data_IF_676265661413
#
_entry.id   IF_676265661413
#
_cell.length_a   1.000
_cell.length_b   1.000
_cell.length_c   1.000
_cell.angle_alpha   90.00
_cell.angle_beta   90.00
_cell.angle_gamma   90.00
#
_symmetry.space_group_name_H-M   'P 1'
#
loop_
_entity.id
_entity.type
_entity.pdbx_description
1 polymer ?
#
# COMPACT_ATOMS: atom_id res chain seq x y z
N UNK A 1 -4.95 8.75 -13.98
CA UNK A 1 -5.04 8.86 -15.36
C UNK A 1 -5.83 9.63 -15.78
N UNK A 2 -7.32 8.98 -15.79
CA UNK A 2 -8.03 10.14 -16.18
C UNK A 2 -8.26 11.87 -16.06
N UNK A 3 -7.64 11.85 -14.79
CA UNK A 3 -6.68 13.66 -14.71
C UNK A 3 -5.87 14.30 -15.42
N UNK A 4 -5.26 13.12 -16.36
CA UNK A 4 -4.32 13.40 -16.86
C UNK A 4 -4.74 13.64 -18.46
N UNK A 5 -5.96 13.14 -18.76
CA UNK A 5 -6.96 12.95 -20.30
C UNK A 5 -7.29 14.22 -19.78
N UNK A 6 -8.32 14.82 -18.61
CA UNK A 6 -8.96 15.49 -18.72
C UNK A 6 -8.26 17.26 -18.49
N UNK A 7 -6.44 17.09 -18.34
CA UNK A 7 -5.86 18.21 -18.53
C UNK A 7 -5.71 18.13 -19.91
N UNK A 8 -5.42 17.70 -20.49
CA UNK A 8 -4.67 17.63 -22.29
C UNK A 8 -5.56 18.40 -22.97
N UNK A 9 -6.50 18.80 -22.76
CA UNK A 9 -7.32 20.16 -23.09
C UNK A 9 -7.25 21.42 -22.87
N UNK A 10 -6.66 21.31 -21.64
CA UNK A 10 -6.39 22.62 -21.30
C UNK A 10 -4.82 23.05 -21.41
N UNK A 11 -4.06 21.88 -21.82
CA UNK A 11 -2.68 22.51 -22.41
C UNK A 11 -2.35 22.77 -23.82
N UNK A 12 -3.34 23.37 -24.46
CA UNK A 12 -2.69 23.88 -25.47
C UNK A 12 -3.11 25.73 -25.12
N UNK A 13 -3.58 26.31 -23.83
CA UNK A 13 -3.74 27.18 -23.52
C UNK A 13 -3.07 28.11 -22.77
N UNK A 14 -2.33 27.27 -21.91
CA UNK A 14 -1.19 27.92 -21.03
C UNK A 14 0.28 26.55 -20.89
N UNK A 15 1.45 27.52 -21.06
CA UNK A 15 2.38 26.64 -21.80
C UNK A 15 2.99 26.55 -20.47
N UNK A 16 2.47 26.35 -19.03
CA UNK A 16 2.95 25.53 -18.03
C UNK A 16 2.73 24.61 -17.84
N UNK A 17 2.61 23.52 -17.39
CA UNK A 17 1.78 21.65 -17.21
C UNK A 17 1.85 22.30 -15.68
N UNK A 18 0.50 22.48 -15.28
CA UNK A 18 0.38 23.01 -13.77
C UNK A 18 -0.62 21.41 -13.32
N UNK A 19 0.06 20.07 -13.06
CA UNK A 19 -0.07 18.91 -12.47
C UNK A 19 -0.93 19.55 -10.56
N UNK A 20 -1.97 18.39 -10.57
CA UNK A 20 -2.38 18.96 -9.31
C UNK A 20 -1.44 18.33 -8.44
N UNK A 21 -1.35 18.92 -7.17
CA UNK A 21 -0.56 17.98 -5.85
C UNK A 21 -1.04 16.41 -6.34
N UNK A 22 -2.32 15.68 -6.15
CA UNK A 22 -2.59 14.67 -6.16
C UNK A 22 -1.79 13.87 -7.41
N UNK A 23 -1.86 14.43 -8.33
CA UNK A 23 -1.36 13.62 -9.74
C UNK A 23 0.31 13.63 -9.31
N UNK A 24 1.18 14.64 -9.09
CA UNK A 24 2.46 14.92 -8.81
C UNK A 24 2.74 13.62 -7.48
N UNK A 25 1.90 13.64 -6.42
CA UNK A 25 2.17 12.70 -5.49
C UNK A 25 2.12 11.49 -5.51
N UNK A 26 1.28 10.82 -6.71
CA UNK A 26 0.74 9.36 -7.05
C UNK A 26 2.03 9.43 -7.87
N UNK A 27 2.10 9.88 -9.36
CA UNK A 27 3.28 9.56 -9.96
C UNK A 27 4.70 9.40 -9.28
N UNK A 28 4.98 10.20 -8.35
CA UNK A 28 6.30 10.35 -7.86
C UNK A 28 6.44 8.64 -6.84
N UNK A 29 5.49 8.93 -6.12
CA UNK A 29 5.36 7.82 -5.22
C UNK A 29 5.61 6.62 -5.55
N UNK A 30 4.39 6.07 -6.57
CA UNK A 30 4.46 4.96 -7.47
C UNK A 30 5.57 4.81 -8.48
N UNK A 31 6.41 5.38 -8.89
CA UNK A 31 7.30 5.55 -9.21
C UNK A 31 8.43 4.74 -8.90
N UNK A 32 8.90 5.57 -7.39
CA UNK A 32 9.76 5.19 -6.15
C UNK A 32 9.51 4.18 -5.73
N UNK A 33 8.05 3.46 -5.62
CA UNK A 33 7.72 1.92 -4.58
C UNK A 33 7.99 1.14 -5.82
N UNK A 34 7.91 1.72 -7.05
CA UNK A 34 8.12 0.59 -8.44
C UNK A 34 9.74 0.16 -8.56
N UNK A 35 10.80 1.66 -8.22
CA UNK A 35 11.76 1.86 -8.22
C UNK A 35 12.48 0.74 -7.11
N UNK A 36 12.13 1.12 -5.86
CA UNK A 36 12.73 0.48 -4.64
C UNK A 36 12.44 -0.89 -4.37
N UNK A 37 11.23 -1.47 -5.00
CA UNK A 37 10.72 -2.81 -5.02
C UNK A 37 11.27 -3.81 -5.93
N UNK A 38 11.65 -3.27 -7.21
CA UNK A 38 12.34 -3.77 -8.32
C UNK A 38 14.19 -4.05 -7.89
N UNK A 39 14.66 -2.85 -7.21
CA UNK A 39 15.60 -2.95 -6.68
C UNK A 39 15.90 -4.19 -5.18
N UNK A 40 15.13 -3.92 -4.60
CA UNK A 40 15.16 -5.01 -3.59
C UNK A 40 14.51 -6.15 -3.47
N UNK A 41 13.85 -6.32 -4.65
CA UNK A 41 13.63 -8.09 -5.11
C UNK A 41 14.89 -8.55 -5.63
N UNK A 42 15.27 -7.32 -6.67
CA UNK A 42 16.60 -7.86 -7.41
C UNK A 42 17.97 -8.45 -6.27
N UNK A 43 17.97 -7.12 -5.41
CA UNK A 43 19.33 -7.39 -4.60
C UNK A 43 18.84 -8.45 -3.41
N UNK A 44 18.26 -8.90 -2.92
CA UNK A 44 17.62 -10.15 -2.33
C UNK A 44 17.43 -11.38 -3.16
N UNK A 45 17.16 -11.69 -3.96
CA UNK A 45 17.06 -13.21 -4.95
C UNK A 45 18.41 -13.20 -5.88
N UNK A 46 18.86 -12.15 -6.35
CA UNK A 46 20.07 -12.29 -7.46
C UNK A 46 20.81 -13.59 -7.16
N UNK A 47 21.12 -13.94 -6.42
CA UNK A 47 21.83 -15.89 -6.06
C UNK A 47 20.90 -16.83 -5.40
N UNK A 48 19.76 -16.20 -5.34
CA UNK A 48 19.18 -17.73 -4.99
C UNK A 48 18.58 -18.38 -6.49
N UNK A 49 19.24 -19.43 -6.25
CA UNK A 49 19.01 -20.51 -6.97
C UNK A 49 17.58 -21.17 -6.99
N UNK A 50 16.71 -21.00 -6.77
CA UNK A 50 15.45 -21.17 -6.91
C UNK A 50 14.59 -20.43 -7.69
N UNK A 51 14.63 -19.05 -7.41
CA UNK A 51 14.34 -17.88 -7.94
C UNK A 51 14.91 -17.17 -9.34
N UNK A 52 15.34 -15.79 -8.69
CA UNK A 52 16.37 -15.51 -10.01
C UNK A 52 17.94 -16.01 -10.15
N UNK A 53 18.62 -16.67 -9.27
CA UNK A 53 19.81 -17.26 -9.77
C UNK A 53 20.15 -17.99 -11.17
N UNK A 54 18.99 -18.80 -11.45
CA UNK A 54 19.18 -19.72 -13.02
C UNK A 54 19.15 -18.07 -14.00
N UNK A 55 18.94 -17.28 -14.11
CA UNK A 55 18.45 -16.10 -15.08
C UNK A 55 19.52 -15.11 -15.49
N UNK A 56 19.59 -14.75 -16.29
CA UNK A 56 20.64 -13.93 -16.74
C UNK A 56 20.11 -12.27 -16.49
N UNK A 57 21.82 -11.71 -16.42
CA UNK A 57 21.50 -9.99 -16.06
C UNK A 57 20.14 -9.76 -16.45
N UNK A 58 20.12 -9.14 -17.27
CA UNK A 58 18.85 -8.86 -18.07
C UNK A 58 16.90 -9.72 -17.56
N UNK A 59 17.40 -10.41 -17.59
CA UNK A 59 16.00 -11.56 -17.51
C UNK A 59 16.10 -10.93 -15.82
N UNK A 60 16.87 -11.22 -14.61
CA UNK A 60 16.84 -10.65 -13.50
C UNK A 60 16.30 -9.10 -13.32
N UNK A 61 16.58 -8.47 -14.34
CA UNK A 61 15.88 -7.18 -13.93
C UNK A 61 14.93 -7.19 -13.85
N UNK A 62 14.36 -7.33 -15.28
CA UNK A 62 12.75 -7.70 -15.94
C UNK A 62 12.08 -8.40 -15.08
N UNK A 63 12.87 -9.84 -14.10
CA UNK A 63 11.95 -10.16 -13.46
C UNK A 63 11.46 -9.41 -12.11
N UNK A 64 12.54 -8.67 -11.92
CA UNK A 64 12.53 -8.13 -10.24
C UNK A 64 11.77 -6.85 -10.45
N UNK A 65 11.85 -6.35 -11.64
CA UNK A 65 10.95 -5.30 -12.00
C UNK A 65 9.25 -5.58 -12.16
N UNK A 66 8.78 -6.77 -13.11
CA UNK A 66 8.13 -7.58 -13.14
C UNK A 66 7.02 -7.57 -11.77
N UNK A 67 8.04 -8.42 -10.71
CA UNK A 67 7.91 -8.87 -9.40
C UNK A 67 7.06 -7.83 -8.85
N UNK A 68 7.73 -6.06 -8.81
CA UNK A 68 7.67 -4.96 -8.27
C UNK A 68 6.24 -4.64 -8.72
N UNK A 69 5.93 -4.51 -9.87
CA UNK A 69 4.79 -4.14 -10.59
C UNK A 69 3.49 -5.13 -10.35
N UNK A 70 3.70 -6.37 -10.22
CA UNK A 70 2.64 -6.96 -9.77
C UNK A 70 1.92 -7.17 -8.48
N UNK A 71 2.93 -6.64 -8.20
CA UNK A 71 2.35 -6.14 -6.21
C UNK A 71 1.37 -5.54 -6.02
N UNK A 72 1.01 -4.62 -7.31
CA UNK A 72 0.12 -3.73 -7.35
C UNK A 72 -1.53 -4.13 -7.95
N UNK A 73 -2.07 -5.11 -7.15
CA UNK A 73 -3.31 -5.63 -7.54
C UNK A 73 -3.50 -6.59 -8.73
N UNK A 74 -2.21 -7.07 -9.71
CA UNK A 74 -2.05 -7.68 -11.01
C UNK A 74 -1.76 -9.10 -10.75
N UNK A 75 -1.17 -9.65 -9.09
CA UNK A 75 -1.39 -11.09 -8.95
C UNK A 75 -0.63 -11.75 -9.78
N UNK A 76 0.45 -11.33 -10.62
CA UNK A 76 0.68 -12.56 -11.68
C UNK A 76 2.28 -12.50 -10.84
N UNK A 77 3.06 -14.13 -10.85
CA UNK A 77 4.25 -14.46 -10.48
C UNK A 77 4.93 -14.98 -11.87
N UNK A 78 6.41 -14.51 -11.85
CA UNK A 78 7.42 -14.76 -12.90
C UNK A 78 7.89 -16.03 -12.38
N UNK A 79 8.30 -15.82 -10.60
CA UNK A 79 9.12 -17.10 -9.73
C UNK A 79 8.02 -17.94 -8.97
N UNK A 80 8.58 -18.62 -8.40
CA UNK A 80 8.01 -19.80 -7.53
C UNK A 80 7.98 -18.32 -6.05
N UNK A 81 6.89 -18.12 -5.48
CA UNK A 81 6.51 -16.97 -4.91
C UNK A 81 6.99 -18.43 -2.83
N UNK A 82 6.41 -19.08 -3.01
CA UNK A 82 6.91 -19.89 -1.87
C UNK A 82 8.87 -19.84 -1.37
N UNK A 83 9.38 -20.37 -2.53
CA UNK A 83 10.87 -20.22 -2.88
C UNK A 83 11.41 -18.68 -2.70
N UNK A 84 11.08 -17.49 -2.26
CA UNK A 84 11.43 -16.48 -2.27
C UNK A 84 12.00 -16.32 -0.64
N UNK A 85 12.71 -15.24 -0.66
CA UNK A 85 13.78 -15.37 0.82
C UNK A 85 12.87 -14.80 1.36
N UNK A 86 12.82 -15.08 3.00
CA UNK A 86 11.76 -14.66 3.76
C UNK A 86 12.07 -13.37 3.73
N UNK A 87 13.23 -12.29 3.68
CA UNK A 87 13.11 -11.11 3.72
C UNK A 87 12.59 -10.29 2.16
N UNK A 88 12.34 -11.14 1.22
CA UNK A 88 11.60 -10.77 -0.05
C UNK A 88 10.19 -10.76 0.26
N UNK A 89 9.64 -11.87 0.65
CA UNK A 89 8.15 -11.89 1.14
C UNK A 89 7.69 -10.97 2.32
N UNK A 90 8.72 -10.36 3.16
CA UNK A 90 8.14 -9.21 4.07
C UNK A 90 8.13 -8.09 3.26
N UNK A 91 9.33 -7.49 2.34
CA UNK A 91 9.04 -6.76 1.02
C UNK A 91 7.90 -6.77 0.11
N UNK A 92 7.60 -7.40 -0.26
CA UNK A 92 6.75 -8.03 -1.06
C UNK A 92 5.32 -7.62 0.05
N UNK A 93 5.12 -8.29 0.90
CA UNK A 93 3.76 -7.59 2.16
C UNK A 93 3.78 -6.31 1.70
N UNK A 94 5.02 -5.43 2.65
CA UNK A 94 5.28 -4.15 1.97
C UNK A 94 4.33 -3.58 1.08
N UNK A 95 4.52 -3.68 -0.49
CA UNK A 95 4.54 -3.06 -1.53
C UNK A 95 3.01 -3.47 -1.52
N UNK A 96 2.67 -4.61 -1.29
CA UNK A 96 0.99 -5.07 -1.72
C UNK A 96 0.38 -4.37 -0.99
N UNK A 97 0.48 -4.39 0.59
CA UNK A 97 -0.10 -3.47 1.61
C UNK A 97 -0.44 -2.25 0.81
N UNK A 98 0.75 -1.18 0.57
CA UNK A 98 0.90 0.05 -0.08
C UNK A 98 0.01 -0.02 -1.61
N UNK A 99 -1.40 -0.22 -1.94
CA UNK A 99 -2.15 -0.21 -3.31
C UNK A 99 -1.45 0.52 -4.19
N UNK A 100 -2.54 1.05 -4.97
CA UNK A 100 -2.16 1.87 -5.94
C UNK A 100 -2.94 3.32 -5.99
N UNK A 101 -3.11 4.18 -6.96
CA UNK A 101 -3.62 5.22 -7.12
C UNK A 101 -4.94 5.87 -6.79
N UNK A 102 -5.76 6.10 -6.37
CA UNK A 102 -6.57 6.74 -5.54
C UNK A 102 -7.81 6.74 -6.65
N UNK A 103 -7.63 7.13 -7.70
CA UNK A 103 -8.69 6.83 -8.75
C UNK A 103 -8.75 5.13 -9.48
N UNK A 104 -7.66 4.29 -8.91
CA UNK A 104 -8.07 3.08 -9.46
C UNK A 104 -8.74 2.01 -8.44
N UNK A 105 -9.26 0.66 -9.16
CA UNK A 105 -10.11 -0.44 -8.51
C UNK A 105 -9.41 -0.98 -7.26
N UNK A 106 -7.58 -0.21 -7.21
CA UNK A 106 -7.12 -1.04 -6.57
C UNK A 106 -7.12 -1.00 -4.61
N UNK A 107 -7.16 -2.05 -4.00
CA UNK A 107 -7.28 -2.38 -2.86
C UNK A 107 -6.11 -1.76 -1.92
N UNK A 108 -6.30 -2.58 -0.55
CA UNK A 108 -4.94 -2.15 0.45
C UNK A 108 -5.43 -0.32 0.37
N UNK A 109 -4.06 0.13 1.49
CA UNK A 109 -4.08 1.62 1.57
C UNK A 109 -3.44 2.19 -0.02
N UNK A 110 -4.36 3.54 -0.10
CA UNK A 110 -3.49 3.64 -1.73
C UNK A 110 -2.23 4.78 -1.41
N UNK A 111 -1.80 4.42 -2.35
CA UNK A 111 -0.48 5.37 -2.75
C UNK A 111 -0.35 6.70 -2.05
N UNK A 112 -1.37 7.61 -2.32
CA UNK A 112 -1.74 8.71 -1.89
C UNK A 112 -1.56 8.77 -0.39
N UNK A 113 -2.46 7.97 0.53
CA UNK A 113 -2.40 8.21 1.94
C UNK A 113 -0.93 7.67 2.39
N UNK A 114 -0.36 6.89 2.12
CA UNK A 114 1.48 6.22 1.87
C UNK A 114 1.64 7.50 1.54
N UNK A 115 1.73 7.98 1.19
CA UNK A 115 2.35 9.47 0.62
C UNK A 115 2.41 10.84 1.50
N UNK A 116 1.17 10.98 1.92
CA UNK A 116 0.32 11.67 2.88
C UNK A 116 1.21 11.85 4.32
N UNK A 117 1.31 10.12 4.91
CA UNK A 117 1.52 10.13 5.84
C UNK A 117 3.34 10.17 5.91
N UNK A 118 3.76 9.75 4.85
CA UNK A 118 5.27 10.19 4.63
C UNK A 118 6.23 11.27 4.80
N UNK A 119 4.94 12.04 3.77
CA UNK A 119 5.60 13.46 4.21
C UNK A 119 5.60 13.85 5.54
N UNK A 120 4.21 13.94 6.24
CA UNK A 120 3.92 14.24 7.52
C UNK A 120 5.23 13.53 8.41
N UNK A 121 5.64 12.68 8.04
CA UNK A 121 6.34 12.24 9.57
C UNK A 121 7.88 12.63 8.78
N UNK A 122 8.36 13.04 7.59
CA UNK A 122 9.23 13.62 7.44
C UNK A 122 9.49 15.07 8.02
N UNK A 123 8.29 15.56 7.93
CA UNK A 123 8.22 17.10 8.74
C UNK A 123 8.05 17.11 10.35
N UNK A 124 7.47 16.01 10.46
CA UNK A 124 7.57 16.25 11.96
C UNK A 124 9.00 15.76 12.34
N UNK A 125 10.07 14.81 12.06
CA UNK A 125 11.03 14.66 12.00
C UNK A 125 12.23 15.91 11.87
N UNK A 126 12.02 16.80 11.59
CA UNK A 126 12.55 18.41 10.77
C UNK A 126 12.21 19.62 11.18
N UNK A 127 10.94 19.43 12.46
CA UNK A 127 10.50 19.82 13.09
C UNK A 127 9.46 21.22 12.93
N UNK A 128 9.20 20.83 11.22
CA UNK A 128 8.20 22.05 10.29
C UNK A 128 7.01 21.80 10.97
N UNK A 129 6.65 23.10 11.06
CA UNK A 129 5.04 23.31 11.83
C UNK A 129 4.05 22.36 11.02
N UNK A 130 4.22 22.72 9.58
CA UNK A 130 2.96 22.12 8.61
C UNK A 130 3.71 20.88 7.90
N UNK A 131 3.16 19.74 7.27
CA UNK A 131 3.39 18.74 6.41
C UNK A 131 3.03 19.91 4.83
N UNK A 132 4.70 19.88 4.07
CA UNK A 132 4.41 20.99 3.28
C UNK A 132 5.37 19.76 1.91
N UNK A 133 4.53 19.83 0.64
CA UNK A 133 5.31 19.33 -0.30
C UNK A 133 5.14 20.03 -1.40
N UNK A 134 6.05 19.78 -2.37
CA UNK A 134 5.59 20.30 -4.25
C UNK A 134 5.32 22.01 -4.03
N UNK A 135 5.43 22.78 -3.03
CA UNK A 135 5.05 23.92 -2.34
C UNK A 135 3.46 23.88 -2.49
N UNK A 136 2.85 22.81 -1.79
CA UNK A 136 1.68 22.83 -1.08
C UNK A 136 1.93 22.33 -0.10
N UNK A 137 0.91 22.74 0.92
CA UNK A 137 0.52 22.66 2.63
C UNK A 137 -0.79 21.51 2.51
N UNK A 138 -0.50 20.08 3.13
CA UNK A 138 -1.57 19.14 3.43
C UNK A 138 -2.10 19.94 4.55
N UNK A 139 -3.83 19.83 4.61
CA UNK A 139 -4.69 19.97 5.78
C UNK A 139 -4.47 19.11 6.35
N UNK A 140 -4.40 19.21 8.26
CA UNK A 140 -4.26 18.58 9.38
C UNK A 140 -5.80 17.42 9.29
N UNK A 141 -6.78 17.93 8.41
CA UNK A 141 -8.01 17.01 8.25
C UNK A 141 -7.57 15.62 7.24
N UNK A 142 -6.92 16.02 6.46
CA UNK A 142 -6.08 14.91 5.23
C UNK A 142 -5.08 14.04 6.54
N UNK A 143 -4.33 14.27 7.01
CA UNK A 143 -3.17 13.64 8.09
C UNK A 143 -4.16 12.58 8.99
N UNK A 144 -5.09 13.43 9.59
CA UNK A 144 -5.59 12.56 10.61
C UNK A 144 -6.87 11.42 9.70
N UNK A 145 -7.18 11.70 8.32
CA UNK A 145 -7.64 10.50 7.63
C UNK A 145 -7.27 9.54 7.57
N UNK A 146 -5.95 9.86 6.76
CA UNK A 146 -4.56 9.22 6.35
C UNK A 146 -4.64 8.00 7.49
N UNK A 147 -3.81 8.78 8.59
CA UNK A 147 -3.50 8.02 9.66
C UNK A 147 -4.82 6.91 10.04
N UNK A 148 -6.09 7.42 10.29
CA UNK A 148 -7.09 6.14 10.45
C UNK A 148 -7.32 5.44 9.66
N UNK A 149 -7.55 5.50 8.50
CA UNK A 149 -7.42 4.54 7.38
C UNK A 149 -6.13 3.66 7.85
N UNK A 150 -4.86 3.62 7.87
CA UNK A 150 -3.83 3.53 7.98
C UNK A 150 -3.96 2.38 8.94
N UNK A 151 -4.32 2.91 10.43
CA UNK A 151 -4.43 2.30 11.89
C UNK A 151 -5.13 0.96 11.71
N UNK A 152 -6.56 1.29 10.89
CA UNK A 152 -7.64 0.23 10.78
C UNK A 152 -7.12 -0.90 9.69
N UNK A 153 -6.53 -0.54 9.00
CA UNK A 153 -5.55 -1.38 7.94
C UNK A 153 -4.70 -2.37 8.41
N UNK A 154 -3.91 -1.66 8.96
CA UNK A 154 -3.38 -2.62 9.66
C UNK A 154 -3.42 -3.30 10.85
N UNK A 155 -4.89 -3.01 11.98
CA UNK A 155 -5.34 -3.45 12.75
C UNK A 155 -6.51 -5.10 12.16
N UNK A 156 -6.95 -4.47 11.15
CA UNK A 156 -7.32 -5.30 10.68
C UNK A 156 -6.42 -6.72 9.55
N UNK A 157 -4.98 -6.38 9.59
CA UNK A 157 -4.75 -7.33 8.93
C UNK A 157 -3.94 -8.28 9.58
N UNK A 158 -3.41 -7.39 10.85
CA UNK A 158 -2.82 -8.34 12.17
C UNK A 158 -3.91 -9.43 12.79
N UNK A 159 -5.55 -8.94 12.88
CA UNK A 159 -6.38 -9.54 13.15
C UNK A 159 -6.53 -10.93 12.75
N UNK A 160 -7.02 -10.75 11.09
CA UNK A 160 -7.16 -11.92 10.42
C UNK A 160 -6.08 -12.63 10.15
N UNK A 161 -4.75 -12.24 10.64
CA UNK A 161 -3.48 -12.92 11.14
C UNK A 161 -3.58 -14.00 11.67
N UNK A 162 -3.82 -12.85 13.29
CA UNK A 162 -3.67 -13.97 14.11
C UNK A 162 -4.98 -15.35 14.00
N UNK A 163 -5.99 -15.08 13.60
CA UNK A 163 -7.21 -16.00 13.30
C UNK A 163 -6.88 -16.86 12.47
N UNK A 164 -6.07 -16.39 11.38
CA UNK A 164 -5.60 -17.65 10.63
C UNK A 164 -5.04 -18.32 11.26
N UNK A 165 -3.65 -18.13 12.23
CA UNK A 165 -2.34 -18.84 12.81
C UNK A 165 -2.96 -19.58 13.87
N UNK A 166 -4.19 -19.26 14.53
CA UNK A 166 -5.12 -20.21 15.18
C UNK A 166 -5.54 -21.52 14.65
N UNK A 167 -5.79 -21.12 13.27
CA UNK A 167 -6.61 -21.96 12.48
C UNK A 167 -5.49 -23.17 11.17
N UNK A 168 -4.23 -22.85 11.40
CA UNK A 168 -3.54 -23.59 10.78
C UNK A 168 -1.97 -23.40 11.45
N UNK A 169 -1.00 -24.67 10.74
CA UNK A 169 0.12 -25.34 11.29
C UNK A 169 0.88 -24.67 10.02
N UNK A 170 0.59 -23.88 9.41
CA UNK A 170 1.40 -22.67 8.52
C UNK A 170 2.29 -22.26 9.02
N UNK A 171 3.53 -21.31 8.33
CA UNK A 171 4.65 -20.83 9.05
C UNK A 171 3.81 -18.99 8.84
N UNK A 172 4.11 -18.23 10.38
CA UNK A 172 3.82 -16.84 10.08
C UNK A 172 4.01 -16.14 9.13
N UNK A 173 5.24 -16.56 8.27
CA UNK A 173 5.48 -15.61 6.83
C UNK A 173 4.56 -16.11 5.65
N UNK A 174 4.06 -17.11 5.48
CA UNK A 174 3.00 -17.74 4.36
C UNK A 174 2.06 -16.93 4.73
N UNK A 175 1.36 -17.06 6.03
CA UNK A 175 -0.22 -16.84 6.84
C UNK A 175 -0.14 -15.25 6.58
N UNK A 176 0.69 -14.54 6.90
CA UNK A 176 0.99 -12.99 6.87
C UNK A 176 0.60 -12.74 5.64
N UNK A 177 1.76 -13.19 4.59
CA UNK A 177 1.66 -12.83 3.19
C UNK A 177 0.06 -13.37 2.50
N UNK A 178 -0.67 -14.18 2.84
CA UNK A 178 -1.46 -14.67 2.56
C UNK A 178 -2.78 -13.19 3.25
N UNK A 179 -2.42 -12.87 3.76
CA UNK A 179 -3.54 -12.06 4.49
C UNK A 179 -3.15 -10.82 3.91
N UNK A 180 -2.15 -10.14 3.68
CA UNK A 180 -1.76 -9.16 2.97
C UNK A 180 -2.31 -8.80 1.56
N UNK A 181 -2.07 -10.31 1.00
CA UNK A 181 -2.26 -10.07 -0.62
C UNK A 181 -3.67 -10.28 -0.67
N UNK A 182 -5.19 -10.94 0.18
CA UNK A 182 -6.02 -10.93 0.09
C UNK A 182 -6.55 -9.35 0.38
N UNK A 183 -6.88 -9.10 1.84
CA UNK A 183 -6.78 -7.07 2.17
C UNK A 183 -6.52 -6.37 0.86
N UNK A 184 -4.95 -6.32 0.32
CA UNK A 184 -4.48 -5.80 -1.08
C UNK A 184 -5.59 -5.91 -1.96
N UNK A 185 -5.91 -6.92 -2.44
CA UNK A 185 -6.52 -7.75 -3.61
C UNK A 185 -5.61 -7.74 -4.69
N UNK A 186 -4.36 -8.77 -4.55
CA UNK A 186 -3.73 -8.50 -5.09
C UNK A 186 -3.42 -9.91 -6.01
N UNK A 187 -3.58 -10.99 -4.80
CA UNK A 187 -3.75 -12.32 -5.68
C UNK A 187 -2.45 -12.90 -5.51
N UNK A 188 -1.16 -12.37 -5.32
CA UNK A 188 -0.08 -13.28 -5.13
C UNK A 188 -0.83 -14.24 -4.00
N UNK A 189 0.30 -15.71 -4.10
CA UNK A 189 0.07 -16.81 -3.01
C UNK A 189 1.00 -17.48 -2.82
N UNK A 190 1.74 -17.70 -1.43
CA UNK A 190 2.78 -18.81 -1.26
C UNK A 190 1.71 -20.42 -1.16
N UNK A 191 0.91 -20.01 -1.75
CA UNK A 191 0.38 -21.75 -2.32
C UNK A 191 -0.68 -22.25 -1.07
N UNK A 192 -0.71 -21.85 0.13
CA UNK A 192 -1.49 -22.27 1.29
C UNK A 192 -2.74 -22.25 1.64
N UNK A 193 -3.43 -20.93 0.24
CA UNK A 193 -4.82 -21.09 0.34
C UNK A 193 -5.60 -22.11 0.30
N UNK A 194 -5.28 -23.22 -0.36
CA UNK A 194 -5.92 -24.43 -0.95
C UNK A 194 -6.04 -25.35 0.51
N UNK A 195 -4.97 -25.46 1.37
CA UNK A 195 -4.77 -25.99 2.43
C UNK A 195 -5.73 -25.40 3.79
N UNK A 196 -5.78 -24.68 3.53
CA UNK A 196 -6.66 -23.75 4.87
C UNK A 196 -8.01 -23.96 4.77
N UNK A 197 -8.47 -24.38 6.38
CA UNK A 197 -10.33 -24.89 6.55
C UNK A 197 -11.00 -23.80 6.11
N UNK A 198 -12.23 -24.25 5.26
CA UNK A 198 -13.23 -23.35 5.25
C UNK A 198 -13.43 -21.80 5.62
N UNK A 199 -13.61 -22.10 7.02
CA UNK A 199 -13.57 -20.89 7.89
C UNK A 199 -12.30 -19.71 7.70
N UNK A 200 -10.97 -20.38 6.96
CA UNK A 200 -10.32 -19.34 6.77
C UNK A 200 -10.54 -19.18 5.73
N UNK A 201 -10.97 -19.62 4.53
CA UNK A 201 -10.98 -18.93 3.62
C UNK A 201 -11.92 -18.16 3.51
N UNK A 202 -13.10 -18.39 4.09
CA UNK A 202 -13.95 -17.14 4.46
C UNK A 202 -13.44 -15.94 5.00
N UNK A 203 -12.63 -16.10 5.88
CA UNK A 203 -11.79 -14.62 6.66
C UNK A 203 -11.35 -14.31 5.37
N UNK A 204 -10.65 -14.99 4.49
CA UNK A 204 -9.55 -14.18 3.43
C UNK A 204 -10.49 -13.43 2.40
N UNK A 205 -12.01 -14.38 2.06
CA UNK A 205 -12.65 -13.82 1.09
C UNK A 205 -13.44 -12.04 1.49
N UNK A 206 -13.55 -12.14 3.06
CA UNK A 206 -14.20 -11.20 3.97
C UNK A 206 -12.80 -10.34 3.78
N UNK A 207 -11.68 -10.36 3.83
CA UNK A 207 -10.82 -9.45 3.81
C UNK A 207 -10.22 -8.87 2.70
N UNK A 208 -10.42 -9.64 1.37
CA UNK A 208 -10.48 -9.28 0.31
C UNK A 208 -11.74 -8.46 -0.18
N UNK A 209 -13.15 -8.61 0.49
CA UNK A 209 -14.27 -7.59 0.39
C UNK A 209 -13.89 -6.05 0.91
N UNK A 210 -13.15 -5.91 1.94
CA UNK A 210 -13.02 -4.81 3.04
C UNK A 210 -12.11 -4.21 2.35
N UNK A 211 -10.80 -4.69 2.33
CA UNK A 211 -10.14 -4.54 1.21
C UNK A 211 -10.04 -3.42 0.16
N UNK A 212 -11.24 -3.76 -0.49
CA UNK A 212 -11.55 -3.51 -1.78
C UNK A 212 -12.14 -2.34 -1.47
N UNK A 213 -13.39 -2.57 -0.71
CA UNK A 213 -14.70 -1.23 -0.53
C UNK A 213 -14.14 -0.04 0.43
N UNK A 214 -13.90 -0.97 1.57
CA UNK A 214 -13.52 -0.53 2.79
C UNK A 214 -12.60 0.81 2.97
N UNK A 215 -11.99 1.10 2.14
CA UNK A 215 -10.76 2.26 2.39
C UNK A 215 -11.85 3.61 1.79
N UNK A 216 -12.02 2.60 0.34
CA UNK A 216 -13.22 4.45 0.18
C UNK A 216 -14.38 4.48 0.52
N UNK A 217 -14.85 3.71 1.32
CA UNK A 217 -16.15 3.90 1.80
C UNK A 217 -15.63 4.49 3.59
N UNK A 218 -14.97 4.42 4.04
CA UNK A 218 -13.98 4.95 5.36
C UNK A 218 -13.77 6.28 5.24
N UNK A 219 -13.14 6.50 4.16
CA UNK A 219 -12.89 8.00 3.48
C UNK A 219 -13.83 8.86 3.40
N UNK A 220 -15.07 8.29 2.84
CA UNK A 220 -16.22 8.75 2.29
C UNK A 220 -16.99 9.13 3.92
N UNK A 221 -17.27 8.13 4.43
CA UNK A 221 -17.85 8.19 5.54
C UNK A 221 -17.48 9.44 6.95
N UNK A 222 -15.55 9.62 6.76
CA UNK A 222 -15.13 10.17 7.34
C UNK A 222 -15.40 11.55 7.15
N UNK A 223 -15.35 11.95 5.63
CA UNK A 223 -15.73 13.49 5.28
C UNK A 223 -16.95 13.86 5.56
N UNK A 224 -17.79 12.84 5.36
CA UNK A 224 -19.30 13.06 5.88
C UNK A 224 -20.19 13.40 7.32
N UNK A 225 -19.17 12.96 8.04
CA UNK A 225 -19.08 12.92 9.83
C UNK A 225 -18.15 14.00 9.93
N UNK A 226 -19.24 15.45 9.67
CA UNK A 226 -18.54 16.50 10.32
C UNK A 226 -19.45 17.03 11.36
N UNK A 227 -19.33 16.56 12.65
CA UNK A 227 -19.77 17.15 14.18
C UNK A 227 -18.99 18.80 14.38
N UNK A 228 -19.46 19.91 13.91
CA UNK A 228 -19.43 20.91 14.69
C UNK A 228 -19.63 20.93 15.83
N UNK A 229 -18.28 20.72 17.04
CA UNK A 229 -18.88 20.91 18.48
C UNK A 229 -18.56 22.49 18.81
N UNK A 230 -20.05 22.89 19.17
CA UNK A 230 -20.02 24.63 19.69
C UNK A 230 -19.03 24.69 20.72
N UNK A 231 -18.41 23.86 21.69
CA UNK A 231 -17.38 24.06 22.48
C UNK A 231 -16.05 23.27 22.25
N UNK A 232 -14.64 23.87 22.32
CA UNK A 232 -13.51 23.14 22.70
C UNK A 232 -13.42 22.92 24.00
N UNK A 233 -12.75 21.44 24.47
CA UNK A 233 -12.30 21.62 25.48
C UNK A 233 -10.84 21.85 26.07
N UNK A 234 -10.13 22.17 27.02
CA UNK A 234 -9.02 22.63 27.61
C UNK A 234 -7.83 21.48 26.71
N UNK A 235 -7.12 21.85 26.30
CA UNK A 235 -6.15 21.20 25.74
C UNK A 235 -4.80 20.38 27.13
N UNK A 236 -4.82 19.60 27.15
CA UNK A 236 -3.55 19.13 27.80
C UNK A 236 -2.88 18.04 27.03
N UNK A 237 -1.52 18.29 26.89
CA UNK A 237 -0.60 17.37 26.46
C UNK A 237 0.15 16.20 27.29
N UNK A 238 -0.77 14.92 26.73
CA UNK A 238 0.19 13.88 27.21
C UNK A 238 1.66 13.60 26.58
N UNK A 239 2.57 12.97 27.68
CA UNK A 239 3.68 12.56 27.24
C UNK A 239 3.66 11.58 26.31
N UNK A 240 4.31 11.91 25.35
CA UNK A 240 4.52 11.19 23.66
C UNK A 240 6.44 10.54 23.99
N UNK A 241 6.25 9.57 24.86
CA UNK A 241 7.76 8.79 25.06
C UNK A 241 8.31 8.64 23.43
#
# INVERSE_FOLDING_TARGET
MLEVLRHRHRWRVSGRRNWSLHAKLTLTTTAALLAAGAALTCALEWSNGATLGPFGTGEKLLSGFFHSAMTRTAGFNAVAIDALHPATLLVTCVLMFIGGGSAGTVGGIKVTTFAVLAVAMVAEVRGEPAAETMGRRIPPTALRQALTVALLAIGLVISATVVLLTMTQERFEAVLFETVSAFGTVGLSTGITADLPAVGQVVLVLLMFVGRVGPITLVSALALRERTRRFQLPEERPVIG
#
